data_IF_581410963003
#
_entry.id   IF_581410963003
#
_cell.length_a   1.000
_cell.length_b   1.000
_cell.length_c   1.000
_cell.angle_alpha   90.00
_cell.angle_beta   90.00
_cell.angle_gamma   90.00
#
_symmetry.space_group_name_H-M   'P 1'
#
loop_
_entity.id
_entity.type
_entity.pdbx_description
1 polymer ?
#
# COMPACT_ATOMS: atom_id res chain seq x y z
N UNK A 1 -79.54 -25.48 -5.06
CA UNK A 1 -77.49 -25.73 -5.60
C UNK A 1 -77.06 -25.93 -4.13
N UNK A 2 -76.19 -27.11 -4.31
CA UNK A 2 -75.55 -27.91 -3.54
C UNK A 2 -73.96 -27.35 -3.64
N UNK A 3 -73.84 -27.04 -2.48
CA UNK A 3 -72.20 -26.68 -2.57
C UNK A 3 -71.87 -27.50 -1.48
N UNK A 4 -71.85 -28.73 -1.86
CA UNK A 4 -70.66 -29.58 -0.62
C UNK A 4 -69.18 -28.87 -0.44
N UNK A 5 -69.37 -28.25 1.34
CA UNK A 5 -68.47 -28.51 1.78
C UNK A 5 -67.25 -29.78 2.43
N UNK A 6 -66.37 -29.89 1.47
CA UNK A 6 -65.25 -30.93 1.34
C UNK A 6 -64.44 -30.77 2.69
N UNK A 7 -63.94 -31.67 3.70
CA UNK A 7 -63.28 -31.16 4.81
C UNK A 7 -61.94 -31.48 4.11
N UNK A 8 -61.19 -30.30 3.85
CA UNK A 8 -59.93 -30.11 3.25
C UNK A 8 -58.84 -29.61 4.51
N UNK A 9 -58.42 -30.81 4.99
CA UNK A 9 -56.58 -31.06 5.27
C UNK A 9 -56.23 -30.12 6.55
N UNK A 10 -56.65 -30.13 7.25
CA UNK A 10 -56.20 -28.60 8.81
C UNK A 10 -54.93 -28.74 8.73
N UNK A 11 -53.66 -29.46 8.25
CA UNK A 11 -51.95 -29.55 8.57
C UNK A 11 -51.38 -28.77 7.45
N UNK A 12 -52.12 -29.01 6.18
CA UNK A 12 -51.13 -28.30 5.40
C UNK A 12 -50.90 -26.69 5.01
N UNK A 13 -52.14 -26.15 5.10
CA UNK A 13 -52.54 -24.54 4.81
C UNK A 13 -52.03 -23.92 5.74
N UNK A 14 -51.28 -24.43 7.14
CA UNK A 14 -50.49 -24.16 8.28
C UNK A 14 -49.06 -23.64 8.03
N UNK A 15 -48.96 -24.81 7.61
CA UNK A 15 -47.23 -24.63 6.92
C UNK A 15 -46.71 -23.76 5.76
N UNK A 16 -47.39 -23.66 5.17
CA UNK A 16 -47.64 -22.93 4.10
C UNK A 16 -47.39 -21.56 4.57
N UNK A 17 -48.07 -21.30 5.12
CA UNK A 17 -48.81 -19.71 5.65
C UNK A 17 -47.25 -19.41 6.19
N UNK A 18 -46.92 -19.74 7.70
CA UNK A 18 -45.28 -19.60 7.95
C UNK A 18 -44.35 -19.98 7.34
N UNK A 19 -44.04 -20.87 6.19
CA UNK A 19 -42.78 -20.71 5.17
C UNK A 19 -43.21 -18.97 4.44
N UNK A 20 -44.15 -18.43 4.33
CA UNK A 20 -43.81 -17.46 3.46
C UNK A 20 -44.09 -15.94 4.71
N UNK A 21 -44.01 -16.68 5.80
CA UNK A 21 -43.79 -15.34 6.71
C UNK A 21 -42.41 -15.33 6.89
N UNK A 22 -41.97 -16.20 6.64
CA UNK A 22 -39.67 -16.19 6.95
C UNK A 22 -39.32 -15.57 5.45
N UNK A 23 -39.92 -15.23 4.87
CA UNK A 23 -39.77 -14.42 3.40
C UNK A 23 -39.71 -12.96 4.01
N UNK A 24 -40.65 -12.59 4.60
CA UNK A 24 -41.19 -10.95 5.11
C UNK A 24 -40.29 -10.37 6.26
N UNK A 25 -40.07 -11.80 7.06
CA UNK A 25 -38.94 -10.89 8.38
C UNK A 25 -37.30 -10.69 7.70
N UNK A 26 -37.73 -9.40 7.12
CA UNK A 26 -36.17 -8.66 6.54
C UNK A 26 -35.74 -8.14 7.79
N UNK A 27 -34.79 -8.88 9.24
CA UNK A 27 -34.38 -7.79 9.80
C UNK A 27 -33.93 -6.74 9.16
N UNK A 28 -33.80 -5.74 9.70
CA UNK A 28 -32.94 -4.53 9.50
C UNK A 28 -31.36 -4.61 10.35
N UNK A 29 -30.54 -4.68 8.93
CA UNK A 29 -29.37 -5.01 9.11
C UNK A 29 -29.09 -3.62 10.39
N UNK A 30 -28.46 -4.32 11.33
CA UNK A 30 -27.79 -3.55 11.93
C UNK A 30 -26.62 -2.49 11.78
N UNK A 31 -26.73 -1.55 10.96
CA UNK A 31 -25.62 -0.49 10.86
C UNK A 31 -24.32 -0.01 11.62
N UNK A 32 -23.44 -0.70 11.99
CA UNK A 32 -22.13 -0.30 12.73
C UNK A 32 -21.67 0.58 11.98
N UNK A 33 -21.48 1.35 11.91
CA UNK A 33 -20.21 2.95 12.11
C UNK A 33 -18.86 2.58 12.51
N UNK A 34 -18.33 2.17 11.49
CA UNK A 34 -16.69 1.64 11.57
C UNK A 34 -15.92 2.96 11.34
N UNK A 35 -15.02 3.70 12.27
CA UNK A 35 -13.63 4.63 12.04
C UNK A 35 -12.94 3.34 11.47
N UNK A 36 -12.63 4.28 10.39
CA UNK A 36 -11.56 2.93 9.52
C UNK A 36 -10.37 4.64 9.21
N UNK A 37 -8.99 4.10 10.38
CA UNK A 37 -7.96 4.82 10.05
C UNK A 37 -7.63 4.37 8.78
N UNK A 38 -7.28 5.79 7.91
CA UNK A 38 -6.67 6.01 6.24
C UNK A 38 -5.39 6.34 6.91
N UNK A 39 -4.02 5.55 6.40
CA UNK A 39 -2.47 5.92 6.36
C UNK A 39 -2.71 7.35 5.29
N UNK A 40 -2.22 8.21 6.13
CA UNK A 40 -1.47 9.10 5.37
C UNK A 40 -0.49 9.53 4.80
N UNK A 41 0.11 9.53 3.88
CA UNK A 41 1.54 9.88 3.71
C UNK A 41 2.48 10.93 4.57
N UNK A 42 3.15 10.53 5.23
CA UNK A 42 4.02 11.26 5.94
C UNK A 42 5.23 11.39 5.27
N UNK A 43 6.15 13.17 4.84
CA UNK A 43 6.84 13.42 4.56
C UNK A 43 8.12 13.04 4.89
N UNK A 44 9.25 12.14 4.37
CA UNK A 44 10.27 11.46 4.52
C UNK A 44 10.96 12.38 5.51
N UNK A 45 11.83 12.64 6.68
CA UNK A 45 12.63 13.87 7.20
C UNK A 45 14.06 13.43 6.87
N UNK A 46 14.36 13.27 6.31
CA UNK A 46 15.94 12.40 6.32
C UNK A 46 16.86 13.80 5.39
N UNK A 47 18.40 13.90 6.07
CA UNK A 47 19.13 15.24 5.73
C UNK A 47 19.41 14.97 4.70
N UNK A 48 19.77 16.26 3.61
CA UNK A 48 20.19 16.47 2.54
C UNK A 48 21.41 15.71 2.14
N UNK A 49 22.08 14.57 1.12
CA UNK A 49 23.44 13.57 1.19
C UNK A 49 24.20 15.16 0.91
N UNK A 50 25.62 15.76 1.32
CA UNK A 50 26.37 16.70 0.66
C UNK A 50 27.51 16.04 -0.48
N UNK A 51 27.15 16.85 -1.52
CA UNK A 51 28.02 16.38 -2.66
C UNK A 51 29.18 16.42 -2.34
N UNK A 52 30.25 15.76 -2.51
CA UNK A 52 31.72 15.56 -2.09
C UNK A 52 32.19 16.34 -3.09
N UNK A 53 33.63 16.70 -2.70
CA UNK A 53 34.35 17.39 -4.03
C UNK A 53 35.34 16.31 -4.52
N UNK A 54 35.11 16.35 -6.04
CA UNK A 54 34.87 15.22 -6.31
C UNK A 54 36.98 15.23 -6.82
N UNK A 55 37.45 13.95 -6.86
CA UNK A 55 38.77 13.93 -7.32
C UNK A 55 39.56 14.33 -8.80
N UNK A 56 38.28 14.27 -9.79
CA UNK A 56 39.08 14.50 -10.86
C UNK A 56 38.76 15.79 -10.94
N UNK A 57 38.01 16.79 -10.34
CA UNK A 57 37.11 18.72 -11.07
C UNK A 57 38.18 19.38 -11.31
N UNK A 58 39.87 19.08 -10.54
CA UNK A 58 40.69 19.72 -11.01
C UNK A 58 41.88 19.32 -12.07
N UNK A 59 41.43 18.20 -12.62
CA UNK A 59 42.12 17.58 -13.73
C UNK A 59 42.17 18.09 -14.92
N UNK A 60 43.62 18.41 -15.63
CA UNK A 60 43.81 19.35 -16.75
C UNK A 60 44.46 18.21 -17.89
N UNK A 61 44.03 18.61 -19.12
CA UNK A 61 44.38 17.72 -20.25
C UNK A 61 46.12 17.85 -20.07
N UNK A 62 47.19 18.65 -20.10
CA UNK A 62 48.30 18.86 -20.00
C UNK A 62 48.62 17.69 -18.94
N UNK A 63 47.94 17.23 -17.91
CA UNK A 63 48.44 16.37 -16.61
C UNK A 63 48.97 14.92 -17.24
N UNK A 64 49.62 14.72 -16.26
CA UNK A 64 50.20 13.00 -16.67
C UNK A 64 49.09 12.11 -16.82
N UNK A 65 49.49 10.80 -17.35
CA UNK A 65 47.89 10.06 -17.57
C UNK A 65 48.76 9.55 -15.84
N UNK A 66 49.55 9.36 -14.99
CA UNK A 66 49.94 9.04 -14.06
C UNK A 66 49.07 9.58 -12.94
N UNK A 67 48.82 11.04 -12.59
CA UNK A 67 47.85 12.10 -12.29
C UNK A 67 46.76 11.85 -12.44
N UNK A 68 46.52 11.17 -13.97
CA UNK A 68 45.05 11.37 -14.11
C UNK A 68 43.97 9.83 -13.81
N UNK A 69 45.01 8.88 -13.84
CA UNK A 69 44.51 7.54 -13.14
C UNK A 69 44.36 7.70 -11.99
N UNK A 70 45.34 8.33 -10.63
CA UNK A 70 45.25 8.08 -9.40
C UNK A 70 44.04 8.63 -9.21
N UNK A 71 43.80 10.26 -9.84
CA UNK A 71 42.88 11.24 -9.29
C UNK A 71 41.17 10.28 -10.03
N UNK A 72 41.02 9.54 -10.65
CA UNK A 72 39.92 8.78 -11.40
C UNK A 72 40.16 7.42 -10.48
N UNK A 73 40.68 6.74 -9.72
CA UNK A 73 40.95 5.81 -9.02
C UNK A 73 40.29 5.91 -7.46
N UNK A 74 41.07 7.37 -7.00
CA UNK A 74 40.51 8.23 -6.05
C UNK A 74 38.35 8.33 -6.02
N UNK A 75 38.25 9.00 -7.24
CA UNK A 75 37.09 9.18 -7.29
C UNK A 75 35.90 7.92 -7.31
N UNK A 76 36.64 6.92 -8.15
CA UNK A 76 35.81 6.16 -8.21
C UNK A 76 35.42 5.42 -6.78
N UNK A 77 36.05 5.55 -6.30
CA UNK A 77 35.53 5.18 -4.70
C UNK A 77 34.94 5.95 -3.80
N UNK A 78 35.11 7.20 -3.65
CA UNK A 78 34.08 8.27 -3.63
C UNK A 78 32.49 8.23 -3.96
N UNK A 79 32.98 8.05 -5.67
CA UNK A 79 31.69 7.47 -5.79
C UNK A 79 30.25 6.26 -5.43
N UNK A 80 31.40 5.38 -5.32
CA UNK A 80 31.00 4.37 -4.47
C UNK A 80 30.12 4.74 -2.92
N UNK A 81 31.06 5.35 -2.16
CA UNK A 81 30.90 5.78 -0.78
C UNK A 81 29.37 6.66 -0.87
N UNK A 82 29.18 7.66 -1.58
CA UNK A 82 28.47 8.32 -2.14
C UNK A 82 26.83 7.60 -2.38
N UNK A 83 26.95 7.12 -2.97
CA UNK A 83 26.06 6.08 -4.15
C UNK A 83 24.96 5.34 -2.35
N UNK A 84 26.74 4.85 -1.66
CA UNK A 84 26.23 4.11 -0.10
C UNK A 84 25.31 5.33 0.59
N UNK A 85 25.88 6.24 0.52
CA UNK A 85 25.09 7.11 1.49
C UNK A 85 23.77 7.77 0.98
N UNK A 86 23.12 7.70 -0.72
CA UNK A 86 21.76 8.10 -1.13
C UNK A 86 21.18 6.93 -1.08
N UNK A 87 21.62 5.02 -0.89
CA UNK A 87 20.98 4.27 -0.66
C UNK A 87 20.52 4.27 0.84
N UNK A 88 21.19 5.20 2.12
CA UNK A 88 21.45 4.43 3.44
C UNK A 88 19.92 5.92 3.47
N UNK A 89 20.19 7.22 2.53
CA UNK A 89 18.77 8.52 3.04
C UNK A 89 17.77 7.59 2.15
N UNK A 90 17.79 7.43 1.38
CA UNK A 90 16.05 6.52 1.00
C UNK A 90 16.20 5.40 1.90
N UNK A 91 16.43 4.61 2.02
CA UNK A 91 15.85 3.38 2.91
C UNK A 91 15.65 3.59 3.66
N UNK A 92 16.11 4.83 5.00
CA UNK A 92 15.40 5.60 5.85
C UNK A 92 13.92 6.45 6.08
N UNK A 93 13.52 6.14 4.33
CA UNK A 93 12.28 6.85 4.47
C UNK A 93 11.48 5.85 3.88
N UNK A 94 11.94 4.67 4.19
CA UNK A 94 10.64 3.47 3.29
C UNK A 94 10.06 2.88 5.07
#
# INVERSE_FOLDING_TARGET
MKLVLKPLTCGSGLVLLLALAGCAGEVEPQVKYVRVEVPVQVPCRVPEVAIPAWAADGLRKADSLEVKVRALLAERRQRIGYERQLVAATSACR
#
